data_IF_713714090143
#
_entry.id   IF_713714090143
#
_cell.length_a   1.000
_cell.length_b   1.000
_cell.length_c   1.000
_cell.angle_alpha   90.00
_cell.angle_beta   90.00
_cell.angle_gamma   90.00
#
_symmetry.space_group_name_H-M   'P 1'
#
loop_
_entity.id
_entity.type
_entity.pdbx_description
1 polymer ?
#
# COMPACT_ATOMS: atom_id res chain seq x y z
N UNK A 1 23.10 -12.72 27.59
CA UNK A 1 22.17 -13.22 26.74
C UNK A 1 21.86 -12.93 25.36
N UNK A 2 22.73 -13.57 24.55
CA UNK A 2 22.26 -12.68 23.32
C UNK A 2 21.17 -12.13 22.80
N UNK A 3 21.13 -11.40 21.81
CA UNK A 3 20.53 -10.82 21.41
C UNK A 3 19.94 -11.57 20.05
N UNK A 4 18.72 -11.30 19.87
CA UNK A 4 18.26 -12.56 18.48
C UNK A 4 17.28 -11.67 17.73
N UNK A 5 18.29 -11.60 16.77
CA UNK A 5 17.84 -10.57 15.51
C UNK A 5 16.69 -11.56 14.92
N UNK A 6 15.74 -11.52 14.29
CA UNK A 6 14.64 -12.10 14.12
C UNK A 6 14.51 -11.20 12.27
N UNK A 7 14.57 -11.71 11.30
CA UNK A 7 14.65 -11.06 9.45
C UNK A 7 13.51 -11.37 9.28
N UNK A 8 12.34 -10.87 9.26
CA UNK A 8 11.29 -11.01 8.70
C UNK A 8 10.98 -10.33 7.24
N UNK A 9 11.19 -11.29 6.16
CA UNK A 9 10.91 -10.60 4.81
C UNK A 9 9.16 -10.53 4.45
N UNK A 10 8.07 -8.99 4.69
CA UNK A 10 7.26 -9.61 4.36
C UNK A 10 7.12 -10.24 3.18
N UNK A 11 5.72 -10.77 3.54
CA UNK A 11 5.00 -11.80 2.45
C UNK A 11 4.56 -10.38 0.93
N UNK A 12 4.51 -11.23 -0.39
CA UNK A 12 3.71 -10.46 -1.10
C UNK A 12 2.78 -9.38 -0.78
N UNK A 13 1.39 -10.02 -0.45
CA UNK A 13 0.54 -9.26 0.28
C UNK A 13 0.90 -8.68 1.86
N UNK A 14 0.46 -7.66 2.15
CA UNK A 14 0.70 -6.94 3.40
C UNK A 14 -0.31 -6.43 4.14
N UNK A 15 -0.77 -6.04 5.02
CA UNK A 15 -1.54 -5.63 5.60
C UNK A 15 -1.44 -3.93 4.96
N UNK A 16 -2.50 -2.97 5.55
CA UNK A 16 -2.40 -1.66 5.26
C UNK A 16 -1.54 -0.64 6.37
N UNK A 17 -1.12 -1.19 7.79
CA UNK A 17 -0.34 -0.45 8.68
C UNK A 17 0.97 -1.25 8.71
N UNK A 18 1.27 -2.83 7.99
CA UNK A 18 2.48 -2.48 7.37
C UNK A 18 2.98 -2.09 6.13
N UNK A 19 2.41 -1.96 5.36
CA UNK A 19 2.86 -0.54 4.31
C UNK A 19 3.02 0.35 4.27
N UNK A 20 2.31 0.98 5.34
CA UNK A 20 2.12 2.26 5.96
C UNK A 20 3.80 2.54 7.02
N UNK A 21 4.17 1.37 7.42
CA UNK A 21 5.64 1.16 8.09
C UNK A 21 6.50 0.96 7.30
N UNK A 22 6.41 0.00 6.14
CA UNK A 22 7.85 -0.19 4.89
C UNK A 22 7.92 0.73 4.16
N UNK A 23 6.66 1.74 3.59
CA UNK A 23 6.99 2.59 2.85
C UNK A 23 6.60 3.90 3.19
N UNK A 24 5.80 4.21 4.26
CA UNK A 24 5.70 5.75 4.39
C UNK A 24 4.43 6.10 3.66
N UNK A 25 3.99 5.15 3.04
CA UNK A 25 2.50 5.80 2.10
C UNK A 25 1.74 6.36 3.60
N UNK A 26 0.85 7.65 3.45
CA UNK A 26 -0.33 7.82 4.40
C UNK A 26 -1.49 7.37 3.99
N UNK A 27 -2.36 6.65 4.95
CA UNK A 27 -3.77 6.25 4.94
C UNK A 27 -4.68 6.61 3.81
N UNK A 28 -4.63 8.33 4.39
CA UNK A 28 -5.47 9.04 3.24
C UNK A 28 -4.96 8.92 1.64
N UNK A 29 -3.82 9.08 1.21
CA UNK A 29 -3.33 8.70 0.04
C UNK A 29 -3.39 7.35 -0.50
N UNK A 30 -3.22 6.10 0.18
CA UNK A 30 -3.91 4.90 -0.23
C UNK A 30 -5.34 4.50 -0.62
N UNK A 31 -6.16 5.63 0.15
CA UNK A 31 -7.34 5.69 -0.16
C UNK A 31 -7.41 6.24 -1.58
N UNK A 32 -7.03 7.57 -1.50
CA UNK A 32 -7.29 7.83 -2.86
C UNK A 32 -6.19 6.92 -4.11
N UNK A 33 -5.35 6.44 -3.93
CA UNK A 33 -4.79 5.52 -4.73
C UNK A 33 -5.94 4.15 -5.46
N UNK A 34 -6.66 3.64 -4.20
CA UNK A 34 -7.60 2.52 -4.43
C UNK A 34 -8.79 3.51 -5.27
N UNK A 35 -8.89 4.51 -5.04
CA UNK A 35 -10.28 5.16 -5.60
C UNK A 35 -10.00 5.63 -7.08
N UNK A 36 -8.57 5.86 -7.27
CA UNK A 36 -8.27 6.45 -8.88
C UNK A 36 -6.97 5.61 -9.75
N UNK A 37 -6.82 5.17 -9.23
CA UNK A 37 -5.28 4.80 -9.56
C UNK A 37 -4.94 3.08 -9.69
N UNK A 38 -5.19 2.46 -8.42
CA UNK A 38 -4.92 1.29 -8.07
C UNK A 38 -5.96 0.28 -8.82
N UNK A 39 -5.90 -1.30 -8.69
CA UNK A 39 -7.13 -2.01 -9.40
C UNK A 39 -6.70 -3.08 -8.50
N UNK A 40 -8.26 -3.47 -8.17
CA UNK A 40 -8.59 -4.93 -7.33
C UNK A 40 -8.01 -5.73 -7.75
N UNK A 41 -7.08 -6.73 -7.10
CA UNK A 41 -6.90 -7.71 -7.37
C UNK A 41 -5.04 -7.62 -7.70
N UNK A 42 -4.55 -6.60 -7.81
CA UNK A 42 -3.32 -5.86 -8.49
C UNK A 42 -2.41 -5.58 -7.60
N UNK A 43 -2.93 -4.04 -6.96
CA UNK A 43 -1.78 -3.36 -6.27
C UNK A 43 -2.78 -3.67 -4.55
N UNK A 44 -4.24 -3.69 -4.73
CA UNK A 44 -4.80 -4.16 -3.44
C UNK A 44 -5.62 -4.97 -3.03
N UNK A 45 -5.84 -5.57 -2.66
CA UNK A 45 -7.44 -6.64 -2.22
C UNK A 45 -8.10 -6.55 -1.26
N UNK A 46 -9.55 -6.33 -0.91
CA UNK A 46 -10.10 -6.60 0.17
C UNK A 46 -9.92 -8.00 0.54
N UNK A 47 -10.08 -8.29 2.24
CA UNK A 47 -9.82 -10.23 2.39
C UNK A 47 -10.81 -9.96 3.53
N UNK A 48 -11.64 -10.91 3.88
CA UNK A 48 -12.79 -11.47 4.50
C UNK A 48 -12.79 -13.01 5.05
N UNK A 49 -12.46 -13.53 6.27
CA UNK A 49 -12.73 -15.00 6.89
C UNK A 49 -13.65 -15.73 5.97
N UNK A 50 -14.44 -15.09 5.59
CA UNK A 50 -15.62 -16.27 4.94
C UNK A 50 -15.21 -15.90 3.29
N UNK A 51 -14.10 -15.25 2.80
CA UNK A 51 -13.69 -15.25 1.21
C UNK A 51 -14.64 -14.01 0.55
N UNK A 52 -15.77 -13.27 1.00
CA UNK A 52 -16.64 -12.54 0.31
C UNK A 52 -16.78 -11.33 1.26
N UNK A 53 -15.80 -10.52 0.62
CA UNK A 53 -14.97 -9.16 1.40
C UNK A 53 -16.26 -8.29 1.31
N UNK A 54 -16.08 -7.35 1.46
CA UNK A 54 -16.93 -5.99 1.23
C UNK A 54 -16.56 -4.60 1.53
N UNK A 55 -17.03 -3.68 0.86
CA UNK A 55 -16.12 -2.33 0.60
C UNK A 55 -15.02 -1.90 1.70
N UNK A 56 -15.94 -2.03 2.95
CA UNK A 56 -15.53 -1.92 4.44
C UNK A 56 -14.37 -2.65 4.89
N UNK A 57 -14.11 -4.08 4.02
CA UNK A 57 -13.56 -4.94 5.08
C UNK A 57 -11.79 -4.60 4.71
N UNK A 58 -11.08 -5.29 5.60
CA UNK A 58 -9.52 -5.32 5.49
C UNK A 58 -8.69 -5.23 4.31
N UNK A 59 -8.21 -4.18 3.93
CA UNK A 59 -7.14 -4.04 2.55
C UNK A 59 -6.10 -4.64 2.82
N UNK A 60 -5.46 -5.69 1.82
CA UNK A 60 -4.18 -6.24 1.64
C UNK A 60 -3.39 -5.17 0.73
N UNK A 61 -2.22 -5.19 0.18
CA UNK A 61 -1.84 -4.82 -0.49
C UNK A 61 0.06 -5.38 -1.07
N UNK A 62 -0.04 -5.51 -2.26
CA UNK A 62 0.95 -5.89 -3.28
C UNK A 62 1.99 -5.48 -2.93
N UNK A 63 3.31 -5.72 -2.58
CA UNK A 63 4.33 -4.86 -2.71
C UNK A 63 5.37 -4.52 -3.77
N UNK A 64 5.11 -5.80 -4.66
CA UNK A 64 5.64 -5.98 -6.03
C UNK A 64 5.10 -4.19 -6.87
N UNK A 65 3.45 -4.81 -7.01
CA UNK A 65 3.03 -3.78 -7.49
C UNK A 65 2.87 -2.20 -7.47
N UNK A 66 2.97 -2.53 -5.87
CA UNK A 66 3.14 -0.69 -5.26
C UNK A 66 4.27 -0.71 -5.54
N UNK A 67 5.19 -1.36 -5.20
CA UNK A 67 7.18 -0.15 -5.96
C UNK A 67 6.65 -0.19 -7.56
N UNK A 68 5.96 -1.03 -8.34
CA UNK A 68 6.11 -0.69 -9.60
C UNK A 68 4.86 0.61 -9.68
N UNK A 69 4.02 0.76 -9.66
CA UNK A 69 3.28 2.29 -9.30
C UNK A 69 3.84 3.27 -8.89
N UNK A 70 4.79 3.03 -7.79
CA UNK A 70 5.68 4.25 -7.72
C UNK A 70 7.00 4.77 -8.24
N UNK A 71 7.34 3.35 -9.04
CA UNK A 71 8.30 3.66 -10.32
C UNK A 71 7.88 5.00 -11.37
N UNK A 72 6.47 4.15 -11.54
CA UNK A 72 5.86 4.63 -12.42
C UNK A 72 5.13 6.62 -12.33
N UNK A 73 5.72 6.86 -11.21
CA UNK A 73 5.29 8.53 -10.26
C UNK A 73 5.86 9.28 -11.68
N UNK A 74 5.02 10.76 -12.09
CA UNK A 74 5.69 11.81 -12.80
C UNK A 74 6.67 12.35 -11.89
N UNK A 75 7.66 13.22 -12.24
CA UNK A 75 8.79 13.92 -11.37
C UNK A 75 7.54 15.29 -10.77
N UNK A 76 7.89 15.22 -9.75
CA UNK A 76 6.84 16.31 -8.95
C UNK A 76 6.80 17.43 -9.40
N UNK A 77 5.68 17.88 -9.50
CA UNK A 77 5.40 19.27 -10.50
C UNK A 77 5.73 20.32 -9.73
N UNK A 78 6.56 21.14 -9.48
CA UNK A 78 6.72 22.71 -8.76
C UNK A 78 5.12 23.07 -8.54
N UNK A 79 5.02 23.54 -7.50
CA UNK A 79 3.94 24.30 -6.69
C UNK A 79 4.02 26.02 -7.69
N UNK A 80 3.48 26.25 -8.41
CA UNK A 80 3.21 27.71 -8.45
C UNK A 80 2.85 28.59 -7.49
N UNK A 81 3.99 29.47 -6.51
CA UNK A 81 2.78 30.60 -5.82
C UNK A 81 2.35 31.15 -6.45
N UNK A 82 1.39 30.96 -5.82
CA UNK A 82 0.06 32.15 -6.16
C UNK A 82 1.18 33.89 -6.00
N UNK A 83 0.93 34.57 -6.67
CA UNK A 83 1.51 35.78 -6.62
C UNK A 83 0.45 36.68 -5.96
#
# INVERSE_FOLDING_TARGET
>A
MGEVVVMVSPGKWVAEEQLIALKGIKKGTLKKARENTFLEGKEYRHVSFDCEPWDNSPCFYNLDEIDLWIERQKPAKSRKQSA
#
